data_IF_091741107009
#
_entry.id   IF_091741107009
#
_cell.length_a   1.000
_cell.length_b   1.000
_cell.length_c   1.000
_cell.angle_alpha   90.00
_cell.angle_beta   90.00
_cell.angle_gamma   90.00
#
_symmetry.space_group_name_H-M   'P 1'
#
loop_
_entity.id
_entity.type
_entity.pdbx_description
1 polymer ?
#
# COMPACT_ATOMS: atom_id res chain seq x y z
N UNK A 1 19.85 -70.41 35.95
CA UNK A 1 21.18 -69.13 35.09
C UNK A 1 22.20 -68.64 35.90
N UNK A 2 23.30 -68.81 36.45
CA UNK A 2 23.62 -67.76 37.36
C UNK A 2 24.85 -66.54 36.35
N UNK A 3 24.38 -65.26 37.38
CA UNK A 3 24.31 -64.05 36.82
C UNK A 3 25.95 -64.09 36.41
N UNK A 4 27.22 -64.95 37.22
CA UNK A 4 28.37 -64.77 37.01
C UNK A 4 28.58 -65.67 35.47
N UNK A 5 27.95 -66.25 34.70
CA UNK A 5 27.74 -67.20 33.81
C UNK A 5 27.65 -65.94 32.78
N UNK A 6 26.60 -65.42 32.41
CA UNK A 6 26.32 -63.91 31.67
C UNK A 6 27.06 -62.82 31.97
N UNK A 7 27.55 -62.20 32.65
CA UNK A 7 28.98 -61.54 32.67
C UNK A 7 29.78 -62.17 32.30
N UNK A 8 30.37 -63.39 32.38
CA UNK A 8 31.88 -63.72 31.60
C UNK A 8 31.48 -63.74 30.18
N UNK A 9 30.24 -63.62 29.90
CA UNK A 9 30.41 -63.77 28.02
C UNK A 9 30.14 -62.61 27.49
N UNK A 10 29.72 -61.17 28.43
CA UNK A 10 30.47 -59.71 28.25
C UNK A 10 31.53 -59.72 27.95
N UNK A 11 31.98 -60.39 29.03
CA UNK A 11 33.87 -59.80 28.67
C UNK A 11 34.67 -61.09 27.78
N UNK A 12 33.95 -61.59 26.83
CA UNK A 12 34.48 -62.26 25.77
C UNK A 12 34.48 -61.25 24.32
N UNK A 13 36.27 -61.36 24.56
CA UNK A 13 36.90 -60.52 23.00
C UNK A 13 36.26 -60.98 21.77
N UNK A 14 35.52 -62.30 21.29
CA UNK A 14 34.65 -62.14 20.12
C UNK A 14 33.50 -61.26 20.03
N UNK A 15 32.87 -61.23 21.45
CA UNK A 15 31.54 -60.00 21.67
C UNK A 15 31.58 -58.46 21.30
N UNK A 16 32.86 -58.21 21.90
CA UNK A 16 33.84 -57.02 21.75
C UNK A 16 34.16 -56.82 20.11
N UNK A 17 34.70 -57.70 19.82
CA UNK A 17 35.45 -57.72 18.40
C UNK A 17 34.14 -57.67 17.54
N UNK A 18 33.24 -58.42 17.64
CA UNK A 18 31.68 -58.27 16.68
C UNK A 18 31.06 -56.54 16.71
N UNK A 19 30.86 -56.29 18.08
CA UNK A 19 30.61 -54.83 18.21
C UNK A 19 31.71 -53.34 17.63
N UNK A 20 32.51 -53.78 17.79
CA UNK A 20 33.96 -52.90 17.07
C UNK A 20 33.48 -53.20 15.68
N UNK A 21 33.32 -54.01 15.13
CA UNK A 21 33.04 -54.44 13.69
C UNK A 21 31.56 -53.88 13.34
N UNK A 22 30.71 -54.20 13.69
CA UNK A 22 29.07 -53.22 13.93
C UNK A 22 29.57 -51.75 13.87
N UNK A 23 29.94 -51.09 15.09
CA UNK A 23 30.18 -49.39 15.06
C UNK A 23 31.03 -48.94 13.72
N UNK A 24 32.05 -49.99 13.08
CA UNK A 24 32.76 -49.62 12.43
C UNK A 24 32.11 -49.30 10.57
N UNK A 25 31.29 -50.51 10.79
CA UNK A 25 30.39 -50.81 9.29
C UNK A 25 29.21 -49.37 9.57
N UNK A 26 28.97 -49.20 10.50
CA UNK A 26 27.66 -47.58 10.88
C UNK A 26 28.01 -46.69 10.53
N UNK A 27 29.62 -46.62 10.86
CA UNK A 27 30.62 -45.21 11.16
C UNK A 27 30.86 -45.25 9.58
N UNK A 28 31.62 -46.27 8.76
CA UNK A 28 31.77 -46.49 7.42
C UNK A 28 30.09 -45.86 6.58
N UNK A 29 29.05 -46.41 6.64
CA UNK A 29 27.70 -46.30 6.16
C UNK A 29 27.26 -44.65 6.33
N UNK A 30 27.98 -44.27 7.74
CA UNK A 30 27.37 -43.10 8.01
C UNK A 30 27.97 -41.76 6.61
N UNK A 31 29.59 -42.15 6.96
CA UNK A 31 30.54 -40.97 6.22
C UNK A 31 29.81 -41.78 4.85
N UNK A 32 29.86 -42.64 4.41
CA UNK A 32 29.48 -42.81 2.78
C UNK A 32 28.18 -42.28 2.48
N UNK A 33 27.31 -42.35 3.16
CA UNK A 33 26.22 -41.52 3.13
C UNK A 33 26.08 -39.90 3.03
N UNK A 34 27.17 -39.84 4.30
CA UNK A 34 27.20 -37.77 4.21
C UNK A 34 28.18 -37.25 3.21
N UNK A 35 29.07 -38.47 2.51
CA UNK A 35 30.05 -38.02 1.39
C UNK A 35 28.96 -38.09 0.10
N UNK A 36 28.31 -39.05 0.24
CA UNK A 36 27.28 -39.37 -1.24
C UNK A 36 26.09 -38.24 -1.56
N UNK A 37 25.70 -37.90 -0.32
CA UNK A 37 24.82 -36.37 -0.20
C UNK A 37 25.50 -35.16 -0.67
N UNK A 38 27.06 -34.83 0.05
CA UNK A 38 27.56 -33.47 -0.26
C UNK A 38 27.95 -33.58 -1.93
N UNK A 39 28.30 -34.52 -2.74
CA UNK A 39 28.40 -34.52 -3.93
C UNK A 39 27.10 -34.29 -4.74
N UNK A 40 26.04 -35.04 -4.25
CA UNK A 40 24.72 -34.70 -5.09
C UNK A 40 23.99 -33.66 -4.82
N UNK A 41 24.51 -33.15 -4.00
CA UNK A 41 23.69 -32.18 -3.64
C UNK A 41 24.68 -31.06 -3.86
N UNK A 42 25.68 -30.95 -4.50
CA UNK A 42 26.58 -29.76 -4.13
C UNK A 42 26.42 -29.03 -3.07
N UNK A 43 27.05 -29.22 -1.94
CA UNK A 43 26.47 -28.43 -1.45
C UNK A 43 27.78 -27.68 -0.45
N UNK A 44 27.54 -26.40 -0.74
CA UNK A 44 28.86 -25.40 -0.82
C UNK A 44 28.77 -24.11 -1.89
N UNK A 45 28.61 -25.34 -3.46
CA UNK A 45 28.41 -24.62 -4.43
C UNK A 45 27.17 -23.67 -4.47
N UNK A 46 27.83 -22.32 -4.42
CA UNK A 46 26.39 -21.26 -4.18
C UNK A 46 27.50 -20.10 -5.28
N UNK A 47 26.11 -19.39 -5.83
CA UNK A 47 26.27 -18.23 -7.08
C UNK A 47 26.32 -17.20 -5.81
N UNK A 48 27.07 -16.28 -5.84
CA UNK A 48 26.64 -14.92 -5.00
C UNK A 48 25.76 -14.31 -6.19
N UNK A 49 24.46 -13.25 -5.72
CA UNK A 49 23.67 -12.61 -6.41
C UNK A 49 24.19 -11.57 -6.54
N UNK A 50 24.67 -10.76 -7.72
CA UNK A 50 24.81 -9.50 -8.14
C UNK A 50 23.60 -8.79 -7.20
N UNK A 51 24.17 -7.32 -7.40
CA UNK A 51 23.25 -5.80 -7.08
C UNK A 51 22.79 -5.50 -8.12
N UNK A 52 21.12 -5.43 -8.29
CA UNK A 52 20.89 -4.99 -9.59
C UNK A 52 19.49 -4.07 -9.23
N UNK A 53 19.86 -3.18 -7.85
CA UNK A 53 19.04 -2.35 -7.54
C UNK A 53 19.03 -1.00 -8.15
N UNK A 54 18.26 -0.55 -8.84
CA UNK A 54 18.20 1.15 -9.60
C UNK A 54 18.70 0.54 -10.70
N UNK A 55 18.71 -0.85 -11.31
CA UNK A 55 19.35 -0.87 -12.71
C UNK A 55 18.31 -0.84 -13.64
N UNK A 56 18.04 -0.86 -14.93
CA UNK A 56 16.79 -1.03 -15.22
C UNK A 56 16.57 -2.89 -15.60
N UNK A 57 15.86 -2.89 -15.88
CA UNK A 57 15.20 -4.45 -16.10
C UNK A 57 15.88 -5.51 -17.07
N UNK A 58 16.04 -4.63 -18.27
CA UNK A 58 16.65 -5.50 -19.18
C UNK A 58 18.44 -5.74 -18.98
N UNK A 59 18.67 -4.78 -18.92
CA UNK A 59 20.39 -4.81 -18.09
C UNK A 59 20.20 -5.84 -17.02
N UNK A 60 19.77 -5.88 -16.18
CA UNK A 60 19.52 -6.38 -14.82
C UNK A 60 19.26 -8.00 -15.19
N UNK A 61 18.71 -8.44 -16.08
CA UNK A 61 18.13 -9.18 -16.63
C UNK A 61 19.19 -10.47 -17.31
N UNK A 62 20.02 -9.30 -18.26
CA UNK A 62 21.22 -9.78 -18.82
C UNK A 62 22.35 -10.44 -18.05
N UNK A 63 22.24 -9.45 -16.91
CA UNK A 63 23.57 -9.26 -16.06
C UNK A 63 23.42 -11.47 -15.37
N UNK A 64 21.83 -10.95 -15.02
CA UNK A 64 21.52 -12.78 -13.69
C UNK A 64 21.34 -13.75 -14.71
N UNK A 65 21.54 -13.39 -16.24
CA UNK A 65 21.15 -14.53 -17.19
C UNK A 65 22.60 -15.14 -17.36
N UNK A 66 23.87 -14.08 -17.63
CA UNK A 66 25.21 -14.36 -17.23
C UNK A 66 26.00 -15.31 -16.21
N UNK A 67 24.99 -14.84 -15.23
CA UNK A 67 25.48 -16.20 -14.24
C UNK A 67 24.50 -17.13 -13.71
N UNK A 68 23.73 -17.11 -14.44
CA UNK A 68 22.91 -18.59 -14.65
C UNK A 68 22.14 -18.23 -13.36
N UNK A 69 21.37 -17.47 -13.29
CA UNK A 69 20.47 -17.12 -12.49
C UNK A 69 19.01 -16.34 -13.54
N UNK A 70 17.82 -16.74 -13.07
CA UNK A 70 16.81 -16.46 -13.69
C UNK A 70 16.12 -15.18 -12.62
N UNK A 71 15.88 -13.96 -13.28
CA UNK A 71 14.83 -13.11 -13.04
C UNK A 71 13.47 -12.83 -13.03
N UNK A 72 12.59 -12.30 -12.50
CA UNK A 72 11.35 -12.54 -12.32
C UNK A 72 10.81 -11.38 -12.00
N UNK A 73 9.82 -10.38 -12.04
CA UNK A 73 9.20 -9.03 -12.06
C UNK A 73 7.63 -10.34 -11.10
N UNK A 74 8.01 -10.05 -9.75
CA UNK A 74 6.42 -10.54 -8.95
C UNK A 74 5.84 -8.95 -8.90
N UNK A 75 6.18 -7.92 -8.82
CA UNK A 75 5.44 -6.87 -8.17
C UNK A 75 6.19 -5.34 -8.98
N UNK A 76 5.02 -4.59 -9.38
CA UNK A 76 5.68 -2.91 -9.13
C UNK A 76 5.50 -1.96 -8.22
N UNK A 77 6.35 -1.65 -8.08
CA UNK A 77 6.27 -0.02 -7.22
C UNK A 77 6.23 1.13 -7.76
N UNK A 78 6.30 2.62 -6.91
CA UNK A 78 6.46 3.86 -8.12
C UNK A 78 7.32 4.73 -6.77
N UNK A 79 8.46 4.94 -7.98
CA UNK A 79 9.51 5.83 -7.22
C UNK A 79 10.16 6.97 -8.00
N UNK A 80 9.76 8.19 -7.81
CA UNK A 80 9.46 9.25 -9.07
C UNK A 80 11.49 9.20 -8.92
N UNK A 81 11.92 8.93 -8.31
CA UNK A 81 13.40 9.13 -8.60
C UNK A 81 14.20 8.74 -9.13
N UNK A 82 13.72 7.47 -9.90
CA UNK A 82 13.92 5.74 -10.59
C UNK A 82 13.66 6.18 -11.86
N UNK A 83 13.93 6.20 -12.80
CA UNK A 83 13.58 5.51 -14.24
C UNK A 83 12.57 4.64 -14.27
N UNK A 84 11.55 5.06 -15.25
CA UNK A 84 10.62 3.56 -15.51
C UNK A 84 11.34 2.29 -15.52
N UNK A 85 10.87 0.94 -14.88
CA UNK A 85 11.64 -0.19 -15.18
C UNK A 85 12.84 -0.75 -14.66
N UNK A 86 13.24 0.31 -13.75
CA UNK A 86 14.35 -0.39 -12.96
C UNK A 86 13.98 -0.47 -11.90
N UNK A 87 15.18 -1.52 -11.22
CA UNK A 87 14.59 -2.33 -10.26
C UNK A 87 14.21 -2.03 -9.04
N UNK A 88 13.53 -1.44 -8.01
CA UNK A 88 13.23 -1.01 -6.83
C UNK A 88 14.03 -2.15 -5.53
N UNK A 89 13.42 -3.43 -5.73
CA UNK A 89 14.11 -4.31 -4.68
C UNK A 89 14.27 -5.38 -4.92
N UNK A 90 15.09 -6.14 -4.92
CA UNK A 90 15.42 -7.71 -5.32
C UNK A 90 15.46 -8.83 -4.14
N UNK A 91 14.96 -10.04 -4.36
CA UNK A 91 14.95 -11.05 -3.06
C UNK A 91 15.21 -12.19 -4.10
N UNK A 92 16.69 -12.86 -3.14
CA UNK A 92 17.30 -12.78 -2.58
C UNK A 92 17.87 -11.82 -2.70
N UNK A 93 18.69 -10.75 -1.38
CA UNK A 93 19.73 -9.58 -1.35
C UNK A 93 20.63 -9.67 -1.92
N UNK A 94 21.29 -9.01 -2.62
CA UNK A 94 22.40 -8.81 -3.00
C UNK A 94 23.48 -9.60 -1.77
N UNK A 95 24.78 -10.16 -2.68
CA UNK A 95 25.48 -11.14 -1.39
C UNK A 95 25.41 -12.40 -1.13
N UNK A 96 24.06 -12.90 -1.20
CA UNK A 96 23.72 -14.12 -0.97
C UNK A 96 23.81 -15.23 -1.48
N UNK A 97 23.92 -16.02 -1.34
CA UNK A 97 24.86 -17.34 -2.17
C UNK A 97 23.47 -17.96 -1.98
N UNK A 98 23.27 -18.50 -4.06
CA UNK A 98 21.98 -19.43 -3.98
C UNK A 98 22.41 -20.40 -5.26
N UNK A 99 21.83 -21.64 -5.45
CA UNK A 99 22.19 -22.60 -6.69
C UNK A 99 21.99 -22.15 -8.02
N UNK A 100 22.98 -22.49 -8.45
CA UNK A 100 22.35 -22.29 -9.91
C UNK A 100 21.08 -22.71 -10.54
N UNK A 101 20.81 -21.38 -11.08
CA UNK A 101 19.51 -21.55 -12.00
C UNK A 101 18.43 -21.24 -10.89
N UNK A 102 18.56 -20.14 -9.83
CA UNK A 102 18.14 -20.19 -8.57
C UNK A 102 17.20 -18.71 -9.00
N UNK A 103 15.66 -18.24 -9.11
CA UNK A 103 15.28 -17.49 -9.24
C UNK A 103 15.24 -16.56 -8.51
N UNK A 104 15.66 -15.36 -8.72
CA UNK A 104 15.93 -13.82 -7.89
C UNK A 104 14.19 -12.84 -8.15
N UNK A 105 13.30 -12.84 -7.28
CA UNK A 105 12.03 -12.29 -7.35
C UNK A 105 12.66 -10.42 -7.39
N UNK A 106 11.96 -9.52 -8.00
CA UNK A 106 11.96 -8.29 -8.11
C UNK A 106 10.65 -7.47 -7.92
N UNK A 107 10.75 -6.76 -7.66
CA UNK A 107 9.70 -4.98 -7.95
C UNK A 107 10.07 -4.20 -8.34
N UNK A 108 9.67 -3.92 -9.77
CA UNK A 108 9.93 -2.84 -10.93
C UNK A 108 9.07 -1.53 -10.60
N UNK A 109 10.04 -0.38 -11.22
CA UNK A 109 9.05 1.04 -11.49
C UNK A 109 8.50 1.21 -11.75
N UNK A 110 7.02 1.28 -11.76
CA UNK A 110 5.70 1.82 -12.55
C UNK A 110 6.20 3.06 -13.41
N UNK A 111 6.10 3.35 -14.61
CA UNK A 111 6.70 4.38 -15.55
C UNK A 111 5.55 5.36 -15.06
N UNK A 112 4.26 5.21 -14.51
CA UNK A 112 3.45 5.78 -13.93
C UNK A 112 3.11 5.86 -12.67
N UNK A 113 2.97 7.21 -11.66
CA UNK A 113 2.25 7.37 -10.64
C UNK A 113 0.99 6.67 -10.52
N UNK A 114 0.37 5.96 -8.92
CA UNK A 114 -0.42 5.22 -8.83
C UNK A 114 -1.79 6.56 -8.92
N UNK A 115 -2.61 6.14 -9.18
CA UNK A 115 -3.90 7.08 -9.36
C UNK A 115 -5.07 6.47 -8.36
N UNK A 116 -5.61 7.33 -7.51
CA UNK A 116 -6.81 7.20 -6.84
C UNK A 116 -8.02 7.89 -7.15
N UNK A 117 -9.21 7.26 -7.20
CA UNK A 117 -10.42 7.71 -7.33
C UNK A 117 -10.36 9.12 -6.63
N UNK A 118 -11.15 9.59 -7.07
CA UNK A 118 -11.41 10.90 -6.40
C UNK A 118 -13.24 10.10 -4.93
N UNK A 119 -13.04 10.91 -4.03
CA UNK A 119 -14.22 10.43 -3.42
C UNK A 119 -15.22 11.79 -3.82
N UNK A 120 -16.51 11.33 -3.28
CA UNK A 120 -17.43 12.02 -2.90
C UNK A 120 -17.41 13.58 -1.67
N UNK A 121 -17.03 14.35 -2.61
CA UNK A 121 -16.64 15.46 -1.38
C UNK A 121 -17.64 17.08 -2.28
N UNK A 122 -17.77 17.05 -3.90
CA UNK A 122 -18.49 18.33 -4.31
C UNK A 122 -19.96 18.30 -3.30
N UNK A 123 -20.72 19.59 -3.05
CA UNK A 123 -21.81 19.60 -2.43
C UNK A 123 -21.82 18.41 -1.29
N UNK A 124 -20.98 17.95 -1.00
CA UNK A 124 -21.22 17.23 0.39
C UNK A 124 -20.04 17.01 1.63
N UNK A 125 -19.12 17.92 1.57
CA UNK A 125 -18.51 18.18 2.89
C UNK A 125 -17.84 19.56 2.74
N UNK A 126 -17.30 20.18 3.87
CA UNK A 126 -16.67 21.01 4.01
C UNK A 126 -15.37 21.38 3.46
N UNK A 127 -14.49 22.35 3.54
CA UNK A 127 -13.49 22.53 2.84
C UNK A 127 -12.20 21.48 3.76
N UNK A 128 -12.41 22.09 5.21
CA UNK A 128 -11.45 21.29 5.83
C UNK A 128 -11.82 19.34 6.03
N UNK A 129 -12.92 18.86 5.76
CA UNK A 129 -13.09 17.60 5.71
C UNK A 129 -12.67 16.85 4.27
N UNK A 130 -13.08 17.82 3.12
CA UNK A 130 -12.57 17.50 1.75
C UNK A 130 -10.51 17.66 1.24
N UNK A 131 -10.16 18.44 2.44
CA UNK A 131 -8.78 18.51 2.50
C UNK A 131 -8.15 17.49 3.37
N UNK A 132 -9.02 17.22 4.30
CA UNK A 132 -8.18 15.89 5.27
C UNK A 132 -8.43 14.58 4.65
N UNK A 133 -9.52 14.26 3.85
CA UNK A 133 -9.40 13.53 2.95
C UNK A 133 -8.93 13.20 2.00
N UNK A 134 -8.56 14.23 1.31
CA UNK A 134 -7.53 14.16 0.06
C UNK A 134 -6.27 13.66 0.51
N UNK A 135 -5.58 14.56 1.54
CA UNK A 135 -4.50 14.66 1.90
C UNK A 135 -3.80 12.99 2.57
N UNK A 136 -5.24 12.36 3.10
CA UNK A 136 -4.84 10.89 3.86
C UNK A 136 -5.16 10.13 2.73
N UNK A 137 -5.56 10.07 1.47
CA UNK A 137 -5.57 9.04 0.08
C UNK A 137 -4.13 9.36 -0.58
N UNK A 138 -3.68 10.83 -0.48
CA UNK A 138 -1.92 11.08 -0.93
C UNK A 138 -1.82 12.04 -1.60
N UNK A 139 -3.00 12.66 -2.36
CA UNK A 139 -3.24 13.62 -3.12
C UNK A 139 -2.66 15.31 -2.71
N UNK A 140 -1.87 16.33 -3.28
CA UNK A 140 -1.20 17.29 -3.21
C UNK A 140 -2.42 18.40 -3.42
N UNK A 141 -2.61 19.37 -2.64
CA UNK A 141 -3.35 19.92 -2.65
C UNK A 141 -2.24 21.55 -3.12
N UNK A 142 -3.38 22.32 -3.62
CA UNK A 142 -3.10 23.48 -3.97
C UNK A 142 -3.93 24.62 -3.66
N UNK A 143 -3.22 25.74 -2.86
CA UNK A 143 -4.30 26.95 -1.99
C UNK A 143 -5.69 26.75 -2.94
N UNK A 144 -6.58 26.80 -1.62
CA UNK A 144 -8.25 26.88 -2.80
C UNK A 144 -8.39 27.96 -3.26
N UNK A 145 -9.36 28.05 -4.44
CA UNK A 145 -10.25 28.97 -4.87
C UNK A 145 -11.72 29.38 -4.77
N UNK A 146 -11.67 30.88 -4.20
CA UNK A 146 -13.09 31.24 -3.58
C UNK A 146 -13.54 31.08 -5.30
N UNK A 147 -15.12 30.65 -4.14
CA UNK A 147 -16.16 30.65 -5.59
C UNK A 147 -17.60 31.43 -5.17
N UNK A 148 -18.36 32.21 -5.26
CA UNK A 148 -19.53 32.32 -4.77
C UNK A 148 -21.19 31.50 -4.15
N UNK A 149 -21.04 31.29 -3.03
CA UNK A 149 -21.74 30.29 -2.72
C UNK A 149 -21.18 29.88 -1.12
N UNK A 150 -21.89 29.03 -0.18
CA UNK A 150 -21.84 28.94 1.20
C UNK A 150 -20.54 28.73 1.78
N UNK A 151 -20.00 29.52 2.93
CA UNK A 151 -18.55 30.15 3.25
C UNK A 151 -18.00 28.19 4.00
N UNK A 152 -16.80 28.09 3.10
CA UNK A 152 -16.25 27.10 3.39
C UNK A 152 -17.00 25.50 2.73
N UNK A 153 -17.70 26.04 1.99
CA UNK A 153 -17.93 24.86 1.11
C UNK A 153 -17.46 24.22 0.45
N UNK A 154 -17.72 22.94 -0.37
CA UNK A 154 -16.72 22.32 -1.60
C UNK A 154 -17.54 22.62 -2.49
N UNK A 155 -17.75 23.10 -3.78
CA UNK A 155 -18.06 23.33 -5.29
C UNK A 155 -17.50 22.66 -5.93
N UNK A 156 -16.62 21.95 -5.91
CA UNK A 156 -16.28 21.22 -7.22
C UNK A 156 -14.55 21.40 -6.88
N UNK A 157 -13.73 20.13 -7.30
CA UNK A 157 -12.38 19.85 -7.21
C UNK A 157 -11.93 20.60 -9.24
N UNK A 158 -10.66 21.03 -9.10
CA UNK A 158 -10.23 21.15 -10.23
C UNK A 158 -8.50 20.32 -10.25
N UNK A 159 -8.47 20.05 -11.32
CA UNK A 159 -7.47 18.95 -11.60
C UNK A 159 -6.03 19.70 -13.41
N UNK A 160 -5.33 20.34 -13.01
CA UNK A 160 -4.80 20.97 -13.89
C UNK A 160 -5.58 22.43 -14.12
N UNK A 161 -6.25 22.54 -13.89
CA UNK A 161 -7.84 23.67 -14.76
C UNK A 161 -8.94 23.06 -14.88
N UNK A 162 -8.61 22.02 -14.82
CA UNK A 162 -10.15 21.38 -15.52
C UNK A 162 -10.88 20.34 -14.15
N UNK A 163 -12.51 20.64 -14.22
CA UNK A 163 -13.35 20.17 -13.37
C UNK A 163 -12.90 18.56 -13.38
N UNK A 164 -12.84 18.06 -12.08
CA UNK A 164 -13.21 16.65 -11.80
C UNK A 164 -13.93 16.24 -10.90
N UNK A 165 -14.56 15.03 -11.25
CA UNK A 165 -15.80 14.46 -10.90
C UNK A 165 -15.57 13.40 -9.81
N UNK A 166 -16.70 12.94 -8.73
CA UNK A 166 -16.41 12.20 -8.26
C UNK A 166 -16.31 10.55 -8.43
N UNK A 167 -15.26 10.17 -8.47
CA UNK A 167 -14.75 8.49 -8.92
C UNK A 167 -13.95 8.84 -10.22
N UNK A 168 -13.35 10.03 -10.50
CA UNK A 168 -12.26 9.99 -11.43
C UNK A 168 -10.99 9.18 -11.01
N UNK A 169 -10.46 8.59 -11.66
CA UNK A 169 -9.07 8.40 -11.35
C UNK A 169 -7.46 9.40 -11.77
N UNK A 170 -7.40 10.10 -10.78
CA UNK A 170 -6.32 11.25 -10.82
C UNK A 170 -5.12 10.40 -10.34
N UNK A 171 -4.06 11.06 -10.91
CA UNK A 171 -2.43 10.37 -10.42
C UNK A 171 -2.64 11.30 -8.92
N UNK A 172 -1.51 10.74 -8.21
CA UNK A 172 -1.36 11.23 -6.48
C UNK A 172 -0.21 12.75 -7.07
N UNK A 173 0.33 12.50 -7.91
CA UNK A 173 1.44 13.65 -8.12
C UNK A 173 0.76 14.91 -8.79
N UNK A 174 -0.33 14.65 -9.41
CA UNK A 174 -1.35 15.83 -10.31
C UNK A 174 -1.94 16.92 -8.62
N UNK A 175 -1.68 17.54 -8.73
CA UNK A 175 -1.87 18.93 -7.81
C UNK A 175 -3.85 19.10 -7.75
N UNK A 176 -4.08 19.43 -6.93
CA UNK A 176 -5.66 19.40 -6.99
C UNK A 176 -5.62 20.81 -6.18
N UNK A 177 -7.34 21.58 -7.04
CA UNK A 177 -7.28 23.03 -6.48
C UNK A 177 -8.69 22.44 -5.95
N UNK A 178 -8.99 22.77 -4.59
CA UNK A 178 -10.55 22.68 -4.31
C UNK A 178 -11.79 24.20 -4.71
N UNK A 179 -12.47 24.06 -4.97
CA UNK A 179 -13.37 25.39 -5.41
C UNK A 179 -14.08 25.29 -4.04
N UNK A 180 -14.27 26.52 -3.02
CA UNK A 180 -14.63 26.46 -2.27
C UNK A 180 -15.59 27.96 -1.74
N UNK A 181 -16.47 27.78 -0.98
CA UNK A 181 -17.47 29.09 -0.96
C UNK A 181 -16.98 30.23 -0.52
N UNK A 182 -16.83 31.42 -0.93
CA UNK A 182 -16.68 32.64 0.00
C UNK A 182 -17.39 33.48 0.85
N UNK A 183 -18.92 32.60 1.15
CA UNK A 183 -19.56 33.04 1.79
C UNK A 183 -20.60 34.03 1.60
N UNK A 184 -20.12 34.77 0.07
CA UNK A 184 -21.25 36.00 -0.57
C UNK A 184 -21.70 35.24 -1.71
N UNK A 185 -23.53 34.65 -1.83
CA UNK A 185 -24.08 35.21 -2.65
C UNK A 185 -23.95 35.86 -3.41
N UNK A 186 -24.04 35.92 -4.68
CA UNK A 186 -24.17 37.14 -5.54
C UNK A 186 -25.39 37.60 -5.16
N UNK A 187 -24.99 39.42 -5.24
CA UNK A 187 -26.02 40.33 -4.65
C UNK A 187 -26.87 40.26 -5.36
N UNK A 188 -28.33 39.55 -4.84
CA UNK A 188 -29.44 39.46 -5.08
C UNK A 188 -29.99 40.95 -4.99
N UNK A 189 -30.36 42.16 -5.93
CA UNK A 189 -30.66 42.88 -5.57
C UNK A 189 -31.29 43.58 -4.55
N UNK A 190 -30.87 43.93 -2.74
CA UNK A 190 -31.55 44.73 -2.32
C UNK A 190 -33.06 44.87 -2.52
N UNK A 191 -34.15 44.10 -2.45
CA UNK A 191 -35.16 44.81 -3.10
C UNK A 191 -35.56 45.61 -1.46
N UNK A 192 -35.27 46.95 -2.52
CA UNK A 192 -35.37 48.17 -1.33
C UNK A 192 -36.84 48.24 -0.72
N UNK A 193 -37.47 47.45 0.72
CA UNK A 193 -38.52 47.34 0.83
C UNK A 193 -39.12 48.48 1.99
N UNK A 194 -38.36 49.84 1.35
CA UNK A 194 -38.65 51.43 1.88
C UNK A 194 -39.51 52.05 1.00
N UNK A 195 -40.97 51.69 1.12
CA UNK A 195 -42.09 52.15 0.53
C UNK A 195 -43.21 52.30 0.84
N UNK A 196 -43.57 52.04 1.53
CA UNK A 196 -45.25 51.62 2.19
C UNK A 196 -45.28 52.05 3.51
N UNK A 197 -45.41 53.78 3.06
CA UNK A 197 -46.39 54.72 4.04
C UNK A 197 -47.17 54.01 4.76
N UNK A 198 -47.35 53.99 6.32
CA UNK A 198 -48.43 53.52 6.90
C UNK A 198 -49.50 54.49 7.27
N UNK A 199 -50.36 54.28 6.44
CA UNK A 199 -52.06 55.24 6.31
C UNK A 199 -52.32 54.40 7.65
N UNK A 200 -52.48 55.03 8.72
CA UNK A 200 -53.30 54.82 10.15
C UNK A 200 -54.61 54.28 9.90
N UNK A 201 -54.72 53.19 10.37
CA UNK A 201 -56.29 53.14 10.60
C UNK A 201 -56.83 53.12 11.73
N UNK A 202 -58.00 53.51 11.33
CA UNK A 202 -59.05 54.31 12.13
C UNK A 202 -59.76 53.13 13.11
N UNK A 203 -59.31 53.31 14.34
CA UNK A 203 -60.15 52.07 14.96
C UNK A 203 -61.84 52.58 15.37
N UNK A 204 -62.02 51.78 14.35
CA UNK A 204 -63.90 51.74 14.26
C UNK A 204 -64.29 50.24 15.46
N UNK A 205 -64.60 50.57 16.72
CA UNK A 205 -64.98 50.03 17.91
C UNK A 205 -65.83 49.49 17.67
N UNK A 206 -65.66 47.41 17.41
CA UNK A 206 -66.68 46.89 17.52
C UNK A 206 -66.91 46.37 18.88
N UNK A 207 -68.24 46.59 19.31
CA UNK A 207 -68.59 45.93 21.28
C UNK A 207 -68.56 44.49 20.30
N UNK A 208 -68.40 43.57 21.03
CA UNK A 208 -68.68 42.39 20.85
C UNK A 208 -69.52 42.12 22.24
N UNK A 209 -71.08 41.80 22.16
CA UNK A 209 -72.00 41.52 23.02
C UNK A 209 -71.98 39.88 23.84
N UNK A 210 -71.24 39.38 24.91
CA UNK A 210 -71.48 37.92 24.88
C UNK A 210 -72.73 37.95 25.82
N UNK A 211 -73.43 37.02 24.79
CA UNK A 211 -74.48 36.47 25.27
C UNK A 211 -74.12 35.02 26.33
N UNK A 212 -73.94 35.12 27.48
CA UNK A 212 -74.56 34.16 28.44
C UNK A 212 -75.48 32.81 28.06
N UNK A 213 -75.17 32.15 27.75
CA UNK A 213 -76.47 30.94 27.67
C UNK A 213 -76.07 29.99 28.82
N UNK A 214 -77.06 30.24 29.68
CA UNK A 214 -77.13 29.06 31.40
C UNK A 214 -78.27 28.15 30.38
N UNK A 215 -77.76 26.78 30.74
CA UNK A 215 -78.47 25.84 31.34
C UNK A 215 -77.74 24.26 30.79
#
# INVERSE_FOLDING_TARGET
>A
MEAKEFFGKFASGFLWGNILAMVLVVVALAFGVKYGLDVYTRHGEGIEVPKVEGMVYQNARALMEERGLYLVVTDSGYNKRLPANSILIQNPGPGMKVKQGHTIYVTVNSPSSPSFAIPDLVDNSSFREAEAKLTAIGFKLTPPQQVEGEKDWVYGILCRGRRVSTGDRISIDSPLTLLVGNGHYGAEEEIDCIGSEAQPMQEEGETDEFEEIVE
#
